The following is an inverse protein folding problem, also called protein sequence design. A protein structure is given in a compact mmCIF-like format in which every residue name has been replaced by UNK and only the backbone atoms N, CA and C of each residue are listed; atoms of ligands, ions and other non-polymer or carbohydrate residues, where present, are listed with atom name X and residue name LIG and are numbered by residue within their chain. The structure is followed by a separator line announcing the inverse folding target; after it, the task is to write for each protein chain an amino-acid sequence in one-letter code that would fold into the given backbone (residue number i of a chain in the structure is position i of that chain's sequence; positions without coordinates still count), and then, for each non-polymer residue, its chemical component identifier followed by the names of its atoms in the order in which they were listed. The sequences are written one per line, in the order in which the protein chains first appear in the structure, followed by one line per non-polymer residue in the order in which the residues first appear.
data_IF_189840352303
#
_entry.id   IF_189840352303
#
_cell.length_a   1.000
_cell.length_b   1.000
_cell.length_c   1.000
_cell.angle_alpha   90.00
_cell.angle_beta   90.00
_cell.angle_gamma   90.00
#
_symmetry.space_group_name_H-M   'P 1'
#
loop_
_entity.id
_entity.type
_entity.pdbx_description
1 polymer ?
#
# COMPACT_ATOMS: atom_id res chain seq x y z
N UNK A 1 26.24 -6.56 5.42
CA UNK A 1 26.34 -5.42 4.61
C UNK A 1 26.13 -4.00 5.33
N UNK A 2 26.57 -3.10 5.05
CA UNK A 2 26.19 -1.86 5.88
C UNK A 2 24.45 -1.17 4.94
N UNK A 3 23.46 -1.10 6.50
CA UNK A 3 22.22 -0.79 6.24
C UNK A 3 22.46 0.80 5.82
N UNK A 4 21.10 1.54 4.45
CA UNK A 4 21.39 2.64 4.58
C UNK A 4 20.88 3.46 5.72
N UNK A 5 21.52 4.65 6.01
CA UNK A 5 20.78 5.92 6.90
C UNK A 5 19.92 6.41 5.48
N UNK A 6 18.67 6.61 5.81
CA UNK A 6 17.72 7.67 5.17
C UNK A 6 18.18 8.85 5.39
N UNK A 7 17.57 9.91 4.22
CA UNK A 7 17.63 11.08 4.38
C UNK A 7 16.85 11.72 5.24
N UNK A 8 16.80 12.83 5.90
CA UNK A 8 15.76 13.41 6.64
C UNK A 8 14.39 13.33 6.13
N UNK A 9 12.92 13.14 6.74
CA UNK A 9 11.96 12.99 5.81
C UNK A 9 11.63 11.78 4.46
N UNK A 10 12.76 11.26 4.30
CA UNK A 10 12.53 9.64 3.44
C UNK A 10 11.48 8.97 4.36
N UNK A 11 10.67 8.62 3.37
CA UNK A 11 9.65 7.85 3.83
C UNK A 11 9.95 5.94 3.73
N UNK A 12 10.39 5.56 4.73
CA UNK A 12 9.74 4.39 4.28
C UNK A 12 9.13 3.20 4.36
N UNK A 13 8.31 2.69 3.88
CA UNK A 13 6.88 1.66 3.71
C UNK A 13 6.89 0.50 3.76
N UNK A 14 6.45 -0.38 4.74
CA UNK A 14 6.04 -1.76 4.76
C UNK A 14 5.38 -1.93 3.53
N UNK A 15 5.71 -2.96 2.36
CA UNK A 15 4.86 -3.12 2.04
C UNK A 15 4.32 -4.30 2.33
N UNK A 16 2.67 -4.58 2.71
CA UNK A 16 2.14 -5.59 2.80
C UNK A 16 1.97 -6.04 4.53
N UNK A 17 2.80 -4.83 5.22
CA UNK A 17 3.74 -5.26 6.15
C UNK A 17 5.41 -5.58 6.15
N UNK A 18 5.77 -6.45 7.25
CA UNK A 18 7.06 -7.25 6.68
C UNK A 18 6.81 -8.39 6.22
N UNK A 19 6.41 -8.14 4.76
CA UNK A 19 5.93 -9.07 4.16
C UNK A 19 6.97 -10.62 3.42
N UNK A 20 8.10 -9.64 3.89
CA UNK A 20 9.35 -10.92 3.75
C UNK A 20 9.54 -11.71 4.79
N UNK A 21 9.43 -11.60 5.71
CA UNK A 21 9.78 -12.40 6.58
C UNK A 21 8.20 -12.99 7.82
N UNK A 22 7.09 -12.19 7.19
CA UNK A 22 5.89 -13.01 7.67
C UNK A 22 4.86 -12.89 6.43
N UNK A 23 3.98 -13.59 6.63
CA UNK A 23 2.58 -13.46 5.31
C UNK A 23 2.16 -12.23 4.83
N UNK A 24 2.16 -12.01 3.91
CA UNK A 24 1.67 -10.43 3.76
C UNK A 24 0.01 -10.71 4.05
N UNK A 25 0.00 -8.81 4.24
CA UNK A 25 -1.38 -8.71 5.27
C UNK A 25 -2.38 -8.94 5.69
N UNK A 26 -1.17 -9.76 6.90
CA UNK A 26 -2.12 -10.57 8.09
C UNK A 26 -1.41 -9.53 8.94
N UNK A 27 -1.92 -9.94 10.06
CA UNK A 27 -1.74 -9.40 11.66
C UNK A 27 -0.34 -9.37 12.12
N UNK A 28 0.14 -10.56 12.02
CA UNK A 28 1.81 -10.74 11.93
C UNK A 28 2.74 -10.02 11.60
N UNK A 29 2.53 -9.50 10.23
CA UNK A 29 3.07 -9.05 9.34
C UNK A 29 2.65 -7.50 9.84
N UNK A 30 2.04 -7.06 10.23
CA UNK A 30 1.60 -6.00 10.54
C UNK A 30 2.11 -5.08 11.86
N UNK A 31 1.68 -6.01 12.73
CA UNK A 31 2.75 -6.07 14.26
C UNK A 31 4.18 -6.03 14.26
N UNK A 32 4.84 -6.55 13.01
CA UNK A 32 6.44 -7.07 13.10
C UNK A 32 6.52 -5.42 12.44
N UNK A 33 6.13 -4.84 11.37
CA UNK A 33 6.04 -3.59 10.69
C UNK A 33 5.81 -2.06 11.42
N UNK A 34 4.80 -2.05 12.41
CA UNK A 34 4.53 -1.53 13.19
C UNK A 34 5.28 -1.13 14.21
N UNK A 35 5.91 -2.05 15.29
CA UNK A 35 6.93 -2.34 16.27
C UNK A 35 8.48 -1.61 15.88
N UNK A 36 8.71 -1.19 14.02
CA UNK A 36 10.04 -0.70 13.83
C UNK A 36 9.88 0.75 13.32
N UNK A 37 11.02 1.08 13.05
CA UNK A 37 11.00 2.77 12.67
C UNK A 37 10.87 2.74 11.16
N UNK A 38 9.87 2.65 10.96
CA UNK A 38 9.41 2.73 9.63
C UNK A 38 8.10 4.07 9.93
N UNK A 39 7.96 4.93 8.73
CA UNK A 39 6.91 5.73 8.88
C UNK A 39 5.63 5.55 8.01
N UNK A 40 5.77 4.63 7.52
CA UNK A 40 4.30 4.14 6.85
C UNK A 40 4.30 2.50 6.85
N UNK A 41 2.93 1.71 6.99
CA UNK A 41 2.48 0.68 6.78
C UNK A 41 1.54 0.56 5.57
N UNK A 42 2.04 -0.28 4.71
CA UNK A 42 1.10 -0.31 3.53
C UNK A 42 0.45 -1.62 3.64
N UNK A 43 -1.01 -1.70 2.71
CA UNK A 43 -2.44 -2.48 3.24
C UNK A 43 -2.91 -2.76 1.62
N UNK A 44 -3.22 -3.61 1.31
CA UNK A 44 -4.49 -3.63 0.01
C UNK A 44 -5.72 -3.84 0.78
N UNK A 45 -6.89 -3.15 -0.14
CA UNK A 45 -7.81 -3.12 0.36
C UNK A 45 -8.62 -4.16 -0.89
N UNK A 46 -9.56 -5.54 -0.77
CA UNK A 46 -10.92 -5.91 -1.34
C UNK A 46 -12.13 -5.95 -0.69
N UNK A 47 -12.77 -5.59 -1.19
CA UNK A 47 -13.96 -5.91 -0.59
C UNK A 47 -15.07 -7.79 -0.83
N UNK A 48 -15.74 -7.78 0.63
CA UNK A 48 -16.42 -9.36 0.54
C UNK A 48 -17.52 -9.03 -0.28
N UNK A 49 -18.06 -10.43 -0.68
CA UNK A 49 -19.84 -10.54 -1.26
C UNK A 49 -20.69 -9.57 -0.26
N UNK A 50 -20.34 -9.78 1.31
CA UNK A 50 -21.32 -8.83 2.07
C UNK A 50 -20.63 -7.63 2.57
N UNK A 51 -20.08 -6.88 1.72
CA UNK A 51 -19.78 -5.13 1.68
C UNK A 51 -18.35 -4.99 2.31
N UNK A 52 -17.91 -6.27 3.49
CA UNK A 52 -16.96 -5.96 4.17
C UNK A 52 -15.49 -6.19 3.67
N UNK A 53 -14.97 -4.07 3.88
CA UNK A 53 -13.26 -4.35 3.49
C UNK A 53 -12.55 -5.36 4.55
N UNK A 54 -11.61 -6.14 3.16
CA UNK A 54 -10.78 -7.19 3.80
C UNK A 54 -9.36 -6.72 3.10
N UNK A 55 -8.44 -7.15 4.09
CA UNK A 55 -7.15 -6.97 3.69
C UNK A 55 -6.37 -7.77 3.10
N UNK A 56 -6.03 -7.85 1.65
CA UNK A 56 -5.52 -8.95 0.61
C UNK A 56 -4.79 -8.53 -0.73
N UNK A 57 -4.17 -8.73 -1.34
CA UNK A 57 -3.41 -8.36 -2.66
C UNK A 57 -4.63 -8.79 -3.76
N UNK A 58 -4.05 -10.26 -4.33
CA UNK A 58 -4.71 -10.52 -5.45
C UNK A 58 -6.42 -10.75 -5.20
N UNK A 59 -7.05 -10.67 -6.35
CA UNK A 59 -8.38 -10.69 -6.09
C UNK A 59 -9.01 -12.21 -6.33
N UNK A 60 -8.22 -13.24 -5.50
CA UNK A 60 -8.44 -14.48 -5.28
C UNK A 60 -7.79 -14.58 -4.07
N UNK A 61 -8.20 -15.81 -3.22
CA UNK A 61 -7.44 -16.13 -2.25
C UNK A 61 -6.39 -17.69 -2.42
N UNK A 62 -6.24 -17.45 -3.93
CA UNK A 62 -5.41 -19.18 -3.97
C UNK A 62 -4.06 -18.71 -3.73
N UNK A 63 -3.68 -17.74 -3.69
CA UNK A 63 -1.98 -17.79 -3.72
C UNK A 63 -1.45 -17.66 -2.20
N UNK A 64 -2.60 -17.08 -1.18
CA UNK A 64 -2.28 -16.74 -0.14
C UNK A 64 -2.90 -17.30 1.22
N UNK A 65 -4.10 -18.21 0.58
CA UNK A 65 -4.82 -19.26 1.59
C UNK A 65 -4.72 -20.38 1.38
N UNK A 66 -5.32 -21.58 2.29
CA UNK A 66 -5.21 -23.19 1.55
C UNK A 66 -7.11 -22.99 0.92
N UNK A 67 -7.27 -22.62 0.58
CA UNK A 67 -8.79 -22.14 -0.76
C UNK A 67 -8.30 -21.70 -1.59
N UNK A 68 -9.37 -21.96 -2.54
CA UNK A 68 -9.37 -21.13 -3.80
C UNK A 68 -10.39 -20.31 -4.18
N UNK A 69 -11.08 -19.22 -5.26
CA UNK A 69 -11.81 -18.63 -5.76
C UNK A 69 -12.15 -17.02 -5.26
N UNK A 70 -12.64 -16.03 -5.84
CA UNK A 70 -12.62 -14.99 -5.39
C UNK A 70 -13.39 -14.48 -4.45
N UNK A 71 -12.45 -13.42 -3.83
CA UNK A 71 -12.67 -12.41 -2.72
C UNK A 71 -14.27 -12.22 -2.99
N UNK A 72 -14.94 -11.50 -3.51
CA UNK A 72 -16.40 -11.12 -3.67
C UNK A 72 -17.47 -12.42 -3.58
N UNK A 73 -16.98 -13.37 -4.19
CA UNK A 73 -17.53 -14.55 -4.21
C UNK A 73 -18.06 -14.86 -2.33
N UNK A 74 -17.25 -14.85 -1.49
CA UNK A 74 -17.29 -15.06 -0.01
C UNK A 74 -17.94 -13.88 0.53
N UNK A 75 -18.59 -14.34 1.56
CA UNK A 75 -18.24 -13.80 3.02
C UNK A 75 -17.53 -13.09 3.79
N UNK A 76 -17.33 -12.74 4.96
CA UNK A 76 -16.23 -12.20 5.46
C UNK A 76 -16.00 -13.76 7.04
N UNK A 77 -17.77 -14.09 7.03
CA UNK A 77 -17.80 -15.38 7.88
C UNK A 77 -17.25 -16.69 6.93
N UNK A 78 -17.02 -16.78 5.76
CA UNK A 78 -16.82 -17.97 5.13
C UNK A 78 -15.24 -17.70 5.18
N UNK A 79 -14.59 -16.48 4.52
CA UNK A 79 -12.96 -16.17 4.66
C UNK A 79 -12.52 -16.55 6.20
N UNK A 80 -12.92 -16.39 7.43
CA UNK A 80 -12.88 -16.78 8.76
C UNK A 80 -12.31 -17.84 8.82
N UNK A 81 -12.95 -19.07 8.24
CA UNK A 81 -12.80 -20.41 8.17
C UNK A 81 -11.17 -20.95 7.75
N UNK A 82 -10.77 -20.06 6.48
CA UNK A 82 -9.47 -20.45 5.54
C UNK A 82 -8.21 -20.04 6.82
N UNK A 83 -7.32 -20.49 5.92
CA UNK A 83 -5.59 -20.03 6.59
C UNK A 83 -4.95 -19.07 5.66
N UNK A 84 -4.90 -18.18 5.97
CA UNK A 84 -4.17 -17.20 5.00
C UNK A 84 -2.62 -16.94 5.64
N UNK A 85 -2.10 -17.84 6.83
CA UNK A 85 -0.92 -17.37 7.15
C UNK A 85 0.34 -18.93 6.70
N UNK A 86 -0.72 -19.92 6.75
CA UNK A 86 0.63 -20.78 7.13
C UNK A 86 1.21 -21.52 5.46
N UNK A 87 0.60 -20.84 4.64
CA UNK A 87 0.92 -20.95 2.91
C UNK A 87 2.70 -20.29 3.12
N UNK A 88 2.99 -19.63 3.98
CA UNK A 88 4.46 -19.14 4.10
C UNK A 88 5.07 -20.17 5.13
N UNK A 89 6.49 -20.75 4.87
CA UNK A 89 6.96 -21.52 5.22
C UNK A 89 7.62 -21.10 6.59
N UNK A 90 7.05 -21.65 8.13
CA UNK A 90 8.02 -21.28 9.29
C UNK A 90 6.36 -20.20 9.91
N UNK A 91 5.25 -19.96 9.69
CA UNK A 91 4.48 -19.27 9.51
C UNK A 91 2.86 -20.17 9.99
N UNK A 92 2.05 -19.43 11.28
CA UNK A 92 1.71 -20.18 11.71
C UNK A 92 0.53 -19.66 10.90
N UNK A 93 -1.40 -20.51 11.32
CA UNK A 93 -2.97 -19.57 10.72
C UNK A 93 -2.82 -18.65 11.16
N UNK A 94 -3.34 -17.81 10.32
CA UNK A 94 -3.71 -16.21 9.97
C UNK A 94 -5.24 -16.40 9.64
N UNK A 95 -5.80 -15.67 10.06
CA UNK A 95 -6.96 -15.35 9.78
C UNK A 95 -7.36 -13.87 8.71
N UNK A 96 -7.61 -14.31 7.59
CA UNK A 96 -8.03 -12.83 6.72
C UNK A 96 -8.16 -11.52 7.75
N UNK A 97 -7.70 -10.32 7.70
CA UNK A 97 -7.84 -9.20 8.33
C UNK A 97 -8.94 -7.87 7.86
N UNK A 98 -9.76 -7.87 8.27
CA UNK A 98 -10.61 -6.78 7.74
C UNK A 98 -9.74 -5.11 7.98
N UNK A 99 -10.36 -3.97 7.23
CA UNK A 99 -10.00 -2.98 7.53
C UNK A 99 -10.25 -2.03 9.09
N UNK A 100 -11.73 -2.53 9.52
CA UNK A 100 -11.61 -2.20 10.75
C UNK A 100 -10.56 -2.47 12.33
N UNK A 101 -10.39 -4.06 11.37
CA UNK A 101 -9.05 -4.79 12.57
C UNK A 101 -7.52 -3.74 12.34
N UNK A 102 -7.90 -3.71 10.91
CA UNK A 102 -6.19 -3.04 10.73
C UNK A 102 -6.12 -1.06 11.60
N UNK A 103 -7.29 -0.56 10.99
CA UNK A 103 -7.38 0.65 11.81
C UNK A 103 -7.01 0.68 12.92
N UNK A 104 -7.78 -0.44 14.04
CA UNK A 104 -7.83 -0.43 15.33
C UNK A 104 -6.24 -1.01 16.03
N UNK A 105 -5.26 -1.73 15.31
CA UNK A 105 -4.21 -1.94 15.60
C UNK A 105 -3.66 -0.91 14.96
N UNK A 106 -3.35 -0.13 14.17
CA UNK A 106 -2.60 0.77 13.87
C UNK A 106 -2.81 2.46 14.73
N UNK A 107 -3.73 2.26 15.28
CA UNK A 107 -4.40 3.41 16.43
C UNK A 107 -3.07 3.38 17.60
N UNK A 108 -2.43 2.62 17.68
CA UNK A 108 -2.05 2.29 18.29
C UNK A 108 -0.74 2.67 18.55
N UNK A 109 -0.11 3.28 17.24
CA UNK A 109 1.02 3.68 16.44
C UNK A 109 0.84 4.88 15.96
N UNK A 110 2.31 5.64 15.84
CA UNK A 110 2.50 6.90 15.40
C UNK A 110 2.58 6.93 13.89
N UNK A 111 2.08 5.51 12.95
CA UNK A 111 2.38 5.35 11.38
C UNK A 111 1.58 6.03 10.86
N UNK A 112 1.52 6.07 9.49
CA UNK A 112 0.60 6.68 8.44
C UNK A 112 0.69 5.14 7.61
N UNK A 113 -0.85 4.74 7.19
CA UNK A 113 -1.47 3.74 6.38
C UNK A 113 -1.30 4.31 5.09
N UNK A 114 -0.62 3.48 4.23
CA UNK A 114 -0.63 3.38 2.81
C UNK A 114 -1.93 2.59 2.42
N UNK A 115 -2.93 3.04 1.71
CA UNK A 115 -4.12 1.98 1.39
C UNK A 115 -4.20 2.24 -0.14
N UNK A 116 -3.57 0.60 -0.48
CA UNK A 116 -3.85 0.42 -2.12
C UNK A 116 -5.52 -0.14 -1.91
N UNK A 117 -5.85 0.34 -3.08
CA UNK A 117 -7.46 -0.07 -3.39
C UNK A 117 -7.46 -1.11 -4.56
N UNK A 118 -7.70 -1.91 -4.45
CA UNK A 118 -7.14 -3.24 -5.72
C UNK A 118 -8.28 -2.98 -6.47
N UNK A 119 -8.64 -3.07 -7.88
CA UNK A 119 -9.61 -3.48 -8.95
C UNK A 119 -10.98 -2.96 -8.35
N UNK A 120 -10.87 -1.60 -8.12
CA UNK A 120 -12.43 -0.86 -7.53
C UNK A 120 -13.38 -1.04 -8.74
N UNK A 121 -13.23 -1.02 -9.66
CA UNK A 121 -13.69 -1.50 -10.94
C UNK A 121 -15.30 -2.98 -10.20
N UNK A 122 -14.38 -3.71 -9.54
CA UNK A 122 -15.06 -4.85 -9.14
C UNK A 122 -16.11 -4.61 -8.02
N UNK A 123 -16.00 -3.41 -7.10
CA UNK A 123 -16.48 -3.03 -5.70
C UNK A 123 -16.67 -1.69 -6.49
N UNK A 124 -18.32 -1.61 -6.86
CA UNK A 124 -18.95 -0.58 -6.32
C UNK A 124 -19.13 0.33 -5.14
N UNK A 125 -18.88 1.61 -4.70
CA UNK A 125 -18.78 1.99 -3.78
C UNK A 125 -17.85 1.53 -2.42
N UNK A 126 -16.63 1.09 -3.45
CA UNK A 126 -15.51 0.74 -2.21
C UNK A 126 -14.80 2.08 -1.55
N UNK A 127 -14.85 3.28 -3.06
CA UNK A 127 -14.12 4.45 -2.15
C UNK A 127 -15.29 4.56 -0.64
N UNK A 128 -16.50 5.27 -0.96
CA UNK A 128 -17.40 5.71 0.07
C UNK A 128 -17.19 4.94 1.56
N UNK A 129 -17.31 3.58 1.29
CA UNK A 129 -17.43 2.30 2.40
C UNK A 129 -15.45 2.84 3.18
N UNK A 130 -14.48 2.77 2.44
CA UNK A 130 -13.02 3.33 3.03
C UNK A 130 -13.47 4.34 3.67
N UNK A 131 -13.87 5.54 3.02
CA UNK A 131 -13.83 6.82 3.93
C UNK A 131 -15.14 6.33 5.01
N UNK A 132 -16.05 5.81 4.85
CA UNK A 132 -16.92 5.56 5.97
C UNK A 132 -16.43 4.82 7.24
N UNK A 133 -15.33 3.49 7.01
CA UNK A 133 -14.68 2.99 8.07
C UNK A 133 -14.00 3.79 8.39
N UNK A 134 -13.09 4.61 7.97
CA UNK A 134 -12.13 5.23 8.49
C UNK A 134 -12.87 6.53 9.46
N UNK A 135 -13.89 6.95 9.54
CA UNK A 135 -14.75 8.15 10.09
C UNK A 135 -15.16 6.99 11.38
N UNK A 136 -16.04 5.87 10.67
CA UNK A 136 -16.56 5.42 12.42
C UNK A 136 -15.53 4.96 13.01
N UNK A 137 -14.09 4.64 12.55
CA UNK A 137 -12.84 4.47 14.04
C UNK A 137 -12.71 5.80 14.42
N UNK A 138 -12.91 6.70 14.01
CA UNK A 138 -12.45 7.86 14.40
C UNK A 138 -10.48 8.12 14.06
N UNK A 139 -10.44 7.66 12.63
CA UNK A 139 -8.90 7.47 12.42
C UNK A 139 -8.61 9.03 11.86
N UNK A 140 -7.40 9.27 12.00
CA UNK A 140 -6.57 10.45 11.85
C UNK A 140 -7.03 10.47 10.21
N UNK A 141 -7.41 11.24 9.41
CA UNK A 141 -7.31 11.27 7.70
C UNK A 141 -5.74 11.77 7.65
N UNK A 142 -4.83 12.81 8.29
CA UNK A 142 -3.78 13.11 7.95
C UNK A 142 -2.60 12.24 8.58
N UNK A 143 -3.23 10.94 8.90
CA UNK A 143 -2.26 9.61 9.07
C UNK A 143 -2.90 8.57 7.76
N UNK A 144 -3.90 9.15 7.05
CA UNK A 144 -4.28 7.95 5.85
C UNK A 144 -3.33 8.30 4.27
N UNK A 145 -3.13 7.77 3.35
CA UNK A 145 -2.65 8.24 1.94
C UNK A 145 -3.36 6.91 1.11
N UNK A 146 -4.31 6.82 0.66
CA UNK A 146 -4.97 6.42 -0.29
C UNK A 146 -4.52 6.27 -1.40
N UNK A 147 -4.17 5.05 -2.67
CA UNK A 147 -3.30 4.90 -3.72
C UNK A 147 -4.35 3.74 -4.54
N UNK A 148 -3.99 3.98 -6.02
CA UNK A 148 -4.86 2.64 -6.84
C UNK A 148 -3.86 3.04 -8.45
N UNK A 149 -3.68 1.71 -8.77
CA UNK A 149 -3.35 2.15 -10.33
C UNK A 149 -5.22 2.91 -11.23
N UNK A 150 -6.21 2.35 -11.01
CA UNK A 150 -7.43 2.91 -11.24
C UNK A 150 -7.55 4.42 -11.03
N UNK A 151 -7.37 5.74 -11.92
CA UNK A 151 -7.13 7.28 -11.88
C UNK A 151 -8.68 7.71 -11.88
N UNK A 152 -9.54 6.66 -11.93
CA UNK A 152 -10.96 7.20 -11.90
C UNK A 152 -11.28 7.25 -10.47
N UNK A 153 -10.60 6.38 -9.92
CA UNK A 153 -10.86 6.01 -8.28
C UNK A 153 -10.18 6.66 -7.20
N UNK A 154 -9.03 7.48 -7.91
CA UNK A 154 -8.24 8.22 -7.53
C UNK A 154 -8.99 9.42 -7.09
N UNK A 155 -9.64 10.12 -8.19
CA UNK A 155 -10.31 11.17 -8.76
C UNK A 155 -11.44 11.28 -8.04
N UNK A 156 -12.13 10.14 -7.97
CA UNK A 156 -13.57 10.53 -7.20
C UNK A 156 -13.51 10.20 -5.52
N UNK A 157 -12.29 9.35 -5.45
CA UNK A 157 -11.21 10.46 -3.28
C UNK A 157 -11.20 11.68 -3.82
N UNK A 158 -10.81 12.26 -4.52
CA UNK A 158 -10.94 13.41 -4.31
C UNK A 158 -11.25 14.43 -4.43
N UNK A 159 -12.79 14.04 -4.78
CA UNK A 159 -14.29 14.90 -4.91
C UNK A 159 -15.05 14.40 -3.44
N UNK A 160 -14.32 13.02 -3.40
CA UNK A 160 -15.50 13.21 -2.32
C UNK A 160 -14.70 13.42 -0.69
N UNK A 161 -13.49 13.45 -0.72
CA UNK A 161 -12.59 13.42 0.58
C UNK A 161 -11.21 14.52 0.28
N UNK A 162 -11.53 15.61 -0.21
CA UNK A 162 -10.11 16.20 -0.81
C UNK A 162 -9.06 16.76 0.25
N UNK A 163 -9.81 16.52 1.69
CA UNK A 163 -8.61 16.55 2.95
C UNK A 163 -7.76 15.10 3.26
N UNK A 164 -7.91 14.30 2.28
CA UNK A 164 -6.92 13.24 2.19
C UNK A 164 -5.72 13.57 1.42
N UNK A 165 -4.87 12.51 1.43
CA UNK A 165 -3.51 12.66 0.62
C UNK A 165 -4.04 11.38 -0.48
N UNK A 166 -3.49 11.07 -1.02
CA UNK A 166 -3.91 10.49 -2.92
C UNK A 166 -2.57 10.08 -3.61
N UNK A 167 -2.72 8.96 -3.83
CA UNK A 167 -1.39 8.74 -4.80
C UNK A 167 -2.16 7.61 -6.04
N UNK A 168 -1.05 8.04 -7.14
CA UNK A 168 -1.40 7.16 -8.69
C UNK A 168 -0.18 6.50 -8.16
N UNK A 169 -0.84 4.87 -8.65
CA UNK A 169 0.55 4.02 -8.52
C UNK A 169 0.75 4.30 -10.59
N UNK A 170 1.78 3.63 -10.89
CA UNK A 170 2.32 3.95 -12.08
C UNK A 170 2.98 2.34 -12.37
N UNK A 171 2.15 1.64 -13.28
CA UNK A 171 2.30 0.14 -13.44
C UNK A 171 3.88 0.48 -14.73
N UNK A 172 4.88 -0.40 -14.81
CA UNK A 172 6.03 -0.37 -15.51
C UNK A 172 5.20 -1.00 -17.38
N UNK A 173 4.20 -1.64 -17.55
CA UNK A 173 3.35 -2.28 -18.35
C UNK A 173 2.89 -1.17 -18.91
N UNK A 174 2.59 -0.23 -18.70
CA UNK A 174 1.89 1.28 -19.41
C UNK A 174 2.84 2.19 -19.25
N UNK A 175 3.59 2.48 -18.65
CA UNK A 175 4.48 3.62 -18.92
C UNK A 175 5.77 3.34 -19.42
N UNK A 176 6.06 2.44 -19.86
CA UNK A 176 7.30 1.56 -20.48
C UNK A 176 8.03 2.66 -21.51
N UNK A 177 7.70 2.80 -22.23
CA UNK A 177 7.53 3.72 -23.26
C UNK A 177 6.86 5.00 -23.54
N UNK A 178 6.06 5.24 -22.35
CA UNK A 178 5.57 6.92 -22.42
C UNK A 178 5.49 7.31 -21.05
N UNK A 179 5.53 8.58 -20.90
CA UNK A 179 5.67 9.37 -19.54
C UNK A 179 4.51 9.44 -19.03
N UNK A 180 4.21 9.31 -17.54
CA UNK A 180 2.95 9.90 -17.01
C UNK A 180 2.54 11.31 -17.60
N UNK A 181 1.50 12.09 -16.90
CA UNK A 181 0.70 13.76 -17.53
C UNK A 181 1.03 14.15 -15.83
N UNK A 182 2.30 14.42 -15.31
CA UNK A 182 2.15 14.83 -14.34
C UNK A 182 1.80 16.28 -13.60
N UNK A 183 1.20 16.83 -14.70
CA UNK A 183 0.27 18.20 -14.23
C UNK A 183 -0.75 17.77 -14.31
N UNK A 184 -1.59 16.54 -15.02
CA UNK A 184 -3.01 16.29 -14.89
C UNK A 184 -2.83 15.04 -13.74
N UNK A 185 -1.54 14.29 -13.17
CA UNK A 185 -2.13 13.56 -12.00
C UNK A 185 -2.20 14.81 -10.68
N UNK A 186 -1.41 16.04 -10.62
CA UNK A 186 -1.45 16.71 -9.79
C UNK A 186 -2.67 17.50 -9.50
N UNK A 187 -3.44 17.16 -10.23
CA UNK A 187 -4.96 17.79 -10.15
C UNK A 187 -5.77 17.08 -9.12
N UNK A 188 -5.08 16.01 -9.03
CA UNK A 188 -6.21 15.01 -7.83
C UNK A 188 -5.18 14.63 -7.00
N UNK A 189 -3.55 14.23 -7.01
CA UNK A 189 -2.83 13.60 -6.59
C UNK A 189 -1.89 14.26 -5.39
N UNK A 190 -1.51 14.09 -4.69
CA UNK A 190 -0.20 14.20 -4.03
C UNK A 190 0.79 13.33 -4.44
N UNK A 191 0.88 12.17 -4.62
CA UNK A 191 1.89 11.21 -5.02
C UNK A 191 1.43 10.31 -6.05
N UNK A 192 2.89 10.69 -7.39
CA UNK A 192 3.11 8.97 -8.27
C UNK A 192 4.08 8.45 -7.79
N UNK A 193 3.41 7.23 -7.73
CA UNK A 193 4.18 5.68 -6.97
C UNK A 193 4.35 5.12 -8.12
N UNK A 194 5.78 5.46 -8.90
CA UNK A 194 5.49 4.05 -9.75
C UNK A 194 6.86 2.88 -9.24
N UNK A 195 6.41 2.25 -10.75
CA UNK A 195 7.24 0.90 -10.62
C UNK A 195 8.72 1.49 -10.32
N UNK A 196 9.91 0.67 -9.26
CA UNK A 196 11.31 1.43 -9.56
C UNK A 196 12.20 1.77 -10.76
N UNK A 197 11.62 0.41 -11.40
CA UNK A 197 12.48 0.72 -12.96
C UNK A 197 12.19 1.41 -14.04
N UNK A 198 10.68 2.62 -13.61
CA UNK A 198 10.53 3.52 -14.60
C UNK A 198 11.82 4.80 -13.92
N UNK A 199 11.85 4.84 -13.23
CA UNK A 199 12.43 6.10 -12.01
C UNK A 199 13.61 6.20 -12.69
N UNK A 200 13.96 7.74 -13.04
CA UNK A 200 15.34 8.25 -13.79
C UNK A 200 14.91 9.59 -13.88
N UNK A 201 15.98 10.45 -13.69
CA UNK A 201 16.74 12.11 -13.02
C UNK A 201 15.24 12.79 -14.04
N UNK A 202 14.88 12.54 -15.11
CA UNK A 202 13.89 13.24 -15.90
C UNK A 202 12.69 12.97 -14.88
N UNK A 203 12.02 11.57 -14.75
CA UNK A 203 11.20 10.96 -14.15
C UNK A 203 10.68 12.25 -12.63
N UNK A 204 11.70 11.72 -12.26
CA UNK A 204 11.95 12.71 -10.67
C UNK A 204 11.54 14.15 -10.73
N UNK A 205 12.46 14.79 -11.90
CA UNK A 205 12.48 16.86 -11.73
C UNK A 205 11.14 16.57 -12.28
N UNK A 206 10.44 15.88 -13.03
CA UNK A 206 9.37 15.90 -13.81
C UNK A 206 8.09 16.13 -12.26
N UNK A 207 7.62 15.18 -11.96
CA UNK A 207 7.18 15.23 -10.19
C UNK A 207 7.08 15.71 -9.73
N UNK A 208 8.44 16.38 -9.50
CA UNK A 208 8.64 17.41 -8.19
C UNK A 208 8.28 18.98 -8.36
N UNK A 209 8.34 18.91 -10.34
CA UNK A 209 8.03 20.11 -10.95
C UNK A 209 6.48 20.65 -10.72
N UNK A 210 5.45 19.79 -10.67
CA UNK A 210 4.05 19.25 -10.15
C UNK A 210 3.92 19.14 -8.74
N UNK A 211 4.41 19.22 -8.36
CA UNK A 211 4.48 18.87 -6.62
C UNK A 211 4.71 17.60 -5.77
N UNK A 212 4.34 16.09 -6.95
CA UNK A 212 4.16 15.43 -6.23
C UNK A 212 5.36 14.55 -6.10
N UNK A 213 4.86 13.94 -4.78
CA UNK A 213 5.72 13.69 -4.09
C UNK A 213 6.09 11.40 -4.67
N UNK A 214 7.38 10.95 -5.13
CA UNK A 214 7.38 9.94 -5.28
C UNK A 214 8.10 8.30 -4.44
N UNK A 215 7.35 8.00 -4.02
CA UNK A 215 7.19 6.57 -3.49
C UNK A 215 7.59 5.17 -4.49
N UNK A 216 8.60 4.65 -5.15
CA UNK A 216 8.31 3.50 -5.84
C UNK A 216 8.17 2.18 -5.12
N UNK A 217 8.12 1.23 -5.82
CA UNK A 217 7.66 0.15 -4.93
C UNK A 217 8.20 -0.94 -6.36
N UNK A 218 8.40 -2.24 -5.85
CA UNK A 218 8.66 -2.76 -5.29
C UNK A 218 10.41 -2.59 -5.03
N UNK A 219 10.59 -2.16 -3.83
CA UNK A 219 12.22 -1.65 -3.55
C UNK A 219 12.95 -3.04 -2.32
N UNK A 220 13.58 -3.89 -3.15
CA UNK A 220 13.98 -5.25 -2.27
C UNK A 220 15.33 -5.44 -2.14
N UNK A 221 16.49 -4.18 -3.08
CA UNK A 221 17.74 -4.98 -3.31
C UNK A 221 18.31 -3.23 -2.93
N UNK A 222 19.51 -3.38 -2.57
CA UNK A 222 20.58 -2.61 -1.85
C UNK A 222 21.07 -1.47 -2.95
N UNK A 223 21.12 -2.11 -3.91
CA UNK A 223 21.82 -1.49 -4.94
C UNK A 223 20.60 -0.37 -5.76
N UNK A 224 19.23 -1.14 -5.65
CA UNK A 224 18.35 -0.65 -6.01
C UNK A 224 17.70 0.93 -5.22
N UNK A 225 17.98 0.11 -3.99
CA UNK A 225 17.72 1.71 -2.96
C UNK A 225 18.31 2.42 -3.03
N UNK A 226 19.98 2.05 -3.07
CA UNK A 226 21.34 3.28 -3.25
C UNK A 226 20.97 4.18 -4.31
N UNK A 227 20.51 3.56 -5.36
CA UNK A 227 19.89 4.18 -6.89
C UNK A 227 18.92 5.15 -7.08
N UNK A 228 17.90 4.99 -6.15
CA UNK A 228 16.97 5.54 -6.18
C UNK A 228 16.85 7.18 -5.19
N UNK A 229 17.69 6.87 -3.95
CA UNK A 229 17.99 7.58 -2.94
C UNK A 229 19.38 8.74 -3.85
N UNK A 230 19.84 8.62 -4.63
CA UNK A 230 20.52 9.42 -5.34
C UNK A 230 19.97 9.76 -6.62
N UNK A 231 18.88 9.64 -6.84
CA UNK A 231 17.74 9.92 -7.99
C UNK A 231 16.80 10.80 -7.07
N UNK A 232 16.78 11.20 -5.88
CA UNK A 232 16.07 11.96 -5.25
C UNK A 232 14.69 11.30 -4.86
N UNK A 233 14.35 10.44 -4.95
CA UNK A 233 13.14 9.90 -4.26
C UNK A 233 12.51 10.21 -3.23
N UNK A 234 11.31 10.38 -2.69
CA UNK A 234 10.62 11.12 -1.60
C UNK A 234 10.30 9.84 -0.21
N UNK A 235 10.40 8.65 -0.37
CA UNK A 235 10.57 7.25 -0.08
C UNK A 235 10.60 5.59 -0.67
N UNK A 236 10.18 4.85 -0.04
CA UNK A 236 10.77 3.51 -1.18
C UNK A 236 9.67 2.65 -0.28
N UNK A 237 8.83 1.64 -1.09
CA UNK A 237 8.43 0.55 -0.62
C UNK A 237 8.74 -0.39 -0.66
N UNK A 238 9.00 -1.29 0.56
CA UNK A 238 9.66 -2.79 0.55
C UNK A 238 9.44 -3.53 1.23
N UNK A 239 9.33 -4.66 0.87
CA UNK A 239 8.81 -6.06 1.84
C UNK A 239 9.59 -6.58 2.72
N UNK A 240 11.16 -5.63 2.65
CA UNK A 240 12.03 -6.21 3.44
C UNK A 240 12.93 -4.62 4.03
N UNK A 241 12.10 -4.01 4.73
CA UNK A 241 12.47 -2.73 4.96
C UNK A 241 13.93 -2.75 5.99
N UNK A 242 13.64 -3.54 6.87
CA UNK A 242 15.03 -4.27 7.57
C UNK A 242 16.12 -4.41 7.19
N UNK A 243 16.40 -4.96 6.06
CA UNK A 243 17.78 -5.37 4.99
C UNK A 243 18.25 -4.19 4.16
N UNK A 244 17.33 -3.09 4.07
CA UNK A 244 17.98 -1.73 3.22
C UNK A 244 17.86 -1.01 3.97
N UNK A 245 17.64 -0.60 5.27
CA UNK A 245 17.34 0.53 6.29
C UNK A 245 17.43 0.46 7.87
N UNK A 246 18.49 0.55 9.12
CA UNK A 246 18.34 0.88 10.21
C UNK A 246 16.64 1.04 10.59
N UNK A 247 15.97 0.17 10.61
CA UNK A 247 14.37 -0.07 11.45
C UNK A 247 14.10 -0.18 12.65
#
# INVERSE_FOLDING_TARGET
MKLIQPPKYFQIVAHRGFSKMYPENTKSAYQAALGRHIQMLEIDLHMTKDDVLVSIHDDTIDRTSNHTGEIKSYTLDALREFDFGSWKEGSKKEEIMTFDEVLTLAKNFSKTLLIEIKKPHLYPGIEEAIIQTIKKHNFPFNRIIIQSFDQKSIQKLHDLAPYIQLGVLLSKRKYWLKQPLFQELAQFADFANPNFKLVNKKFISKAHQHHLKVIPYTVNHMEDAKRLIQLGVDGMISDAPNELFKV
#
